data_IF_888633593280
#
_entry.id   IF_888633593280
#
_cell.length_a   1.000
_cell.length_b   1.000
_cell.length_c   1.000
_cell.angle_alpha   90.00
_cell.angle_beta   90.00
_cell.angle_gamma   90.00
#
_symmetry.space_group_name_H-M   'P 1'
#
loop_
_entity.id
_entity.type
_entity.pdbx_description
1 polymer ?
#
# COMPACT_ATOMS: atom_id res chain seq x y z
N UNK A 1 15.07 0.34 -1.66
CA UNK A 1 14.11 0.00 -0.93
C UNK A 1 13.62 0.89 -0.04
N UNK A 2 14.70 1.48 0.94
CA UNK A 2 14.45 2.85 1.03
C UNK A 2 13.66 4.00 0.35
N UNK A 3 14.53 4.03 -0.59
CA UNK A 3 14.02 5.27 -1.36
C UNK A 3 12.42 5.60 -1.26
N UNK A 4 11.66 4.41 -1.86
CA UNK A 4 10.13 4.17 -1.81
C UNK A 4 9.31 4.07 -0.09
N UNK A 5 10.22 3.71 0.31
CA UNK A 5 9.54 3.69 1.39
C UNK A 5 9.69 5.32 2.17
N UNK A 6 11.00 5.71 1.86
CA UNK A 6 10.93 7.36 2.68
C UNK A 6 10.03 8.22 1.80
N UNK A 7 9.70 7.66 0.57
CA UNK A 7 8.75 8.75 -0.29
C UNK A 7 7.12 8.37 0.27
N UNK A 8 6.92 7.51 0.71
CA UNK A 8 5.50 7.38 1.21
C UNK A 8 5.28 8.03 2.46
N UNK A 9 6.39 7.50 3.45
CA UNK A 9 6.56 8.19 5.04
C UNK A 9 6.47 9.95 4.39
N UNK A 10 7.16 10.36 3.56
CA UNK A 10 6.33 11.94 3.33
C UNK A 10 5.04 12.57 2.97
N UNK A 11 4.25 11.20 2.80
CA UNK A 11 2.93 11.72 2.35
C UNK A 11 2.09 12.03 3.91
N UNK A 12 0.57 12.56 3.55
CA UNK A 12 0.18 12.58 5.02
C UNK A 12 -0.57 10.82 4.60
N UNK A 13 -1.53 11.10 6.13
CA UNK A 13 -2.27 10.21 6.04
C UNK A 13 -3.62 9.64 4.79
N UNK A 14 -4.26 11.38 4.85
CA UNK A 14 -5.17 11.44 3.04
C UNK A 14 -4.47 10.50 1.87
N UNK A 15 -3.23 10.95 1.70
CA UNK A 15 -2.56 10.54 0.41
C UNK A 15 -2.18 9.55 0.81
N UNK A 16 -1.83 8.51 1.76
CA UNK A 16 -1.21 7.07 2.06
C UNK A 16 -2.72 6.37 1.50
N UNK A 17 -3.71 6.95 1.90
CA UNK A 17 -5.39 6.05 2.46
C UNK A 17 -5.52 6.07 0.44
N UNK A 18 -5.51 7.38 -0.28
CA UNK A 18 -5.51 6.85 -1.22
C UNK A 18 -4.77 6.55 -2.27
N UNK A 19 -3.46 6.21 -2.13
CA UNK A 19 -2.78 5.03 -2.26
C UNK A 19 -2.85 3.96 -2.61
N UNK A 20 -3.60 3.55 -0.89
CA UNK A 20 -3.81 2.32 -0.86
C UNK A 20 -4.56 1.84 -1.57
N UNK A 21 -5.94 2.45 -1.90
CA UNK A 21 -7.08 2.22 -2.22
C UNK A 21 -6.93 1.67 -4.06
N UNK A 22 -6.03 3.04 -4.56
CA UNK A 22 -5.05 2.66 -5.45
C UNK A 22 -4.52 1.22 -5.93
N UNK A 23 -3.41 0.91 -4.93
CA UNK A 23 -3.22 -0.28 -4.77
C UNK A 23 -4.11 -1.64 -4.77
N UNK A 24 -4.97 -1.70 -4.20
CA UNK A 24 -5.90 -2.13 -4.15
C UNK A 24 -6.83 -2.94 -4.97
N UNK A 25 -6.96 -1.67 -5.67
CA UNK A 25 -8.18 -1.95 -7.24
C UNK A 25 -6.91 -2.35 -8.20
N UNK A 26 -5.90 -1.88 -7.87
CA UNK A 26 -4.60 -2.95 -8.95
C UNK A 26 -4.49 -3.99 -8.79
N UNK A 27 -4.18 -4.64 -7.33
CA UNK A 27 -4.31 -5.68 -7.09
C UNK A 27 -5.63 -6.61 -7.39
N UNK A 28 -6.88 -6.15 -7.94
CA UNK A 28 -7.51 -7.29 -8.01
C UNK A 28 -7.78 -7.16 -9.31
N UNK A 29 -7.18 -6.02 -10.36
CA UNK A 29 -7.18 -6.17 -11.85
C UNK A 29 -6.27 -7.39 -12.17
N UNK A 30 -5.13 -7.25 -11.14
CA UNK A 30 -4.04 -8.08 -11.72
C UNK A 30 -4.62 -9.60 -11.03
N UNK A 31 -5.15 -9.82 -10.32
CA UNK A 31 -5.78 -10.91 -9.76
C UNK A 31 -6.83 -11.56 -11.10
N UNK A 32 -7.55 -10.57 -11.18
CA UNK A 32 -8.93 -10.63 -12.36
C UNK A 32 -7.75 -11.49 -13.75
N UNK A 33 -7.28 -10.69 -14.00
CA UNK A 33 -6.02 -11.07 -15.08
C UNK A 33 -5.33 -12.72 -14.92
N UNK A 34 -4.88 -12.38 -13.61
CA UNK A 34 -4.13 -13.72 -13.32
C UNK A 34 -5.18 -14.87 -13.46
N UNK A 35 -6.63 -14.72 -13.06
CA UNK A 35 -7.61 -16.11 -13.07
C UNK A 35 -8.05 -15.72 -14.74
N UNK A 36 -7.88 -14.99 -15.52
CA UNK A 36 -8.32 -15.72 -16.69
C UNK A 36 -7.30 -15.86 -17.26
N UNK A 37 -6.20 -15.79 -16.96
CA UNK A 37 -4.38 -16.11 -17.75
C UNK A 37 -4.01 -14.93 -18.54
N UNK A 38 -4.41 -14.09 -17.99
CA UNK A 38 -3.86 -12.92 -18.99
C UNK A 38 -2.80 -12.35 -18.71
N UNK A 39 -2.85 -12.38 -17.29
CA UNK A 39 -1.47 -11.89 -16.31
C UNK A 39 0.05 -12.45 -16.92
N UNK A 40 0.73 -11.57 -17.60
CA UNK A 40 2.07 -11.82 -18.02
C UNK A 40 2.93 -11.57 -17.09
N UNK A 41 3.46 -10.77 -16.08
CA UNK A 41 3.95 -10.20 -15.16
C UNK A 41 3.84 -10.26 -13.93
N UNK A 42 4.12 -11.61 -13.34
CA UNK A 42 3.51 -12.10 -11.86
C UNK A 42 4.55 -10.87 -10.83
N UNK A 43 5.27 -10.34 -11.21
CA UNK A 43 6.59 -9.66 -10.81
C UNK A 43 5.62 -8.19 -10.43
N UNK A 44 4.71 -7.59 -10.97
CA UNK A 44 3.59 -6.59 -10.87
C UNK A 44 2.93 -6.98 -9.91
N UNK A 45 2.56 -8.01 -9.90
CA UNK A 45 1.41 -8.53 -8.73
C UNK A 45 2.04 -8.76 -7.20
N UNK A 46 3.66 -9.19 -7.21
CA UNK A 46 4.50 -9.01 -6.01
C UNK A 46 4.31 -7.81 -6.03
N UNK A 47 4.84 -7.16 -6.79
CA UNK A 47 4.99 -5.22 -6.10
C UNK A 47 4.08 -4.76 -5.79
N UNK A 48 3.04 -5.02 -6.16
CA UNK A 48 1.62 -4.34 -5.72
C UNK A 48 1.45 -4.51 -4.18
N UNK A 49 1.21 -5.97 -3.93
CA UNK A 49 1.11 -6.56 -2.83
C UNK A 49 2.53 -6.06 -1.62
N UNK A 50 3.19 -5.89 -2.17
CA UNK A 50 4.48 -5.29 -1.47
C UNK A 50 3.75 -3.92 -0.92
N UNK A 51 3.73 -3.17 -1.86
CA UNK A 51 2.92 -1.61 -1.51
C UNK A 51 2.12 -1.73 -0.82
N UNK A 52 1.18 -2.34 -1.12
CA UNK A 52 -0.43 -2.43 -0.50
C UNK A 52 0.35 -2.64 1.38
N UNK A 53 1.07 -3.48 1.73
CA UNK A 53 1.63 -4.17 2.90
C UNK A 53 2.58 -2.96 3.82
N UNK A 54 2.72 -2.09 2.86
CA UNK A 54 4.10 -0.88 3.26
C UNK A 54 3.19 0.23 3.45
N UNK A 55 2.05 0.74 2.75
CA UNK A 55 1.27 1.76 3.00
C UNK A 55 0.20 1.47 4.58
N UNK A 56 0.06 0.15 4.17
CA UNK A 56 -1.10 -0.04 5.54
C UNK A 56 -0.16 -0.04 6.60
N UNK A 57 1.49 -0.81 6.98
CA UNK A 57 2.04 -0.66 8.13
C UNK A 57 2.22 1.04 8.31
N UNK A 58 2.73 1.74 7.70
CA UNK A 58 2.74 3.59 7.59
C UNK A 58 1.47 3.98 8.05
N UNK A 59 0.09 3.58 7.29
CA UNK A 59 -0.90 4.20 8.48
C UNK A 59 -1.02 3.93 10.00
N UNK A 60 -0.53 2.27 10.04
CA UNK A 60 -0.97 1.92 11.29
C UNK A 60 0.10 2.48 12.32
N UNK A 61 1.16 2.40 12.19
CA UNK A 61 2.03 3.33 12.56
C UNK A 61 1.64 4.75 13.00
N UNK A 62 0.80 5.74 12.12
CA UNK A 62 0.93 7.11 12.54
C UNK A 62 -0.99 6.82 13.26
N UNK A 63 -1.56 5.81 12.70
CA UNK A 63 -2.81 5.54 13.79
C UNK A 63 -2.50 5.62 15.03
N UNK A 64 -1.28 4.68 15.64
CA UNK A 64 -1.28 3.80 16.33
C UNK A 64 0.08 5.36 17.43
N UNK A 65 0.95 6.01 16.75
CA UNK A 65 0.92 7.45 17.27
C UNK A 65 -0.03 8.23 17.95
N UNK A 66 -0.50 8.63 16.50
CA UNK A 66 -1.85 9.53 17.13
C UNK A 66 -2.81 8.82 18.75
N UNK A 67 -3.50 8.17 18.46
CA UNK A 67 -3.78 7.32 19.83
C UNK A 67 -3.11 7.50 21.07
N UNK A 68 -1.50 7.20 21.36
CA UNK A 68 -0.85 7.00 21.94
C UNK A 68 -0.69 8.76 22.44
N UNK A 69 -0.35 9.84 21.41
CA UNK A 69 -0.47 10.87 21.82
C UNK A 69 -1.77 11.70 22.17
N UNK A 70 -2.77 10.98 22.02
CA UNK A 70 -4.44 11.36 22.41
C UNK A 70 -4.89 11.04 23.91
N UNK A 71 -3.88 9.81 24.33
CA UNK A 71 -4.01 9.37 25.59
C UNK A 71 -3.20 10.33 26.70
N UNK A 72 -2.52 10.97 26.11
CA UNK A 72 -1.44 11.45 27.28
C UNK A 72 -1.69 13.15 26.92
#
# INVERSE_FOLDING_TARGET
MSEKTDKLRELSIQELSSRLNDAREELMNLRFQQATGELTDFNRLRYTRRQIARIMTLLNERQQATLVGGEE
#
